data_IF_021431241987
#
_entry.id   IF_021431241987
#
_cell.length_a   1.000
_cell.length_b   1.000
_cell.length_c   1.000
_cell.angle_alpha   90.00
_cell.angle_beta   90.00
_cell.angle_gamma   90.00
#
_symmetry.space_group_name_H-M   'P 1'
#
loop_
_entity.id
_entity.type
_entity.pdbx_description
1 polymer ?
#
# COMPACT_ATOMS: atom_id res chain seq x y z
N UNK A 1 -6.30 5.35 8.54
CA UNK A 1 -7.28 5.02 9.22
C UNK A 1 -8.41 6.09 9.68
N UNK A 2 -9.55 5.77 9.51
CA UNK A 2 -10.38 7.03 9.94
C UNK A 2 -10.64 8.06 10.60
N UNK A 3 -11.19 8.99 10.03
CA UNK A 3 -11.40 10.21 11.56
C UNK A 3 -12.03 9.63 12.37
N UNK A 4 -11.58 9.61 13.89
CA UNK A 4 -12.53 9.74 14.92
C UNK A 4 -13.66 10.24 15.08
N UNK A 5 -13.45 11.74 14.17
CA UNK A 5 -14.59 12.13 14.58
C UNK A 5 -15.70 12.14 13.93
N UNK A 6 -15.25 11.86 12.29
CA UNK A 6 -15.98 11.46 11.42
C UNK A 6 -17.38 10.27 11.98
N UNK A 7 -16.32 9.03 12.43
CA UNK A 7 -17.42 8.36 12.89
C UNK A 7 -18.24 8.84 13.93
N UNK A 8 -17.78 9.38 15.00
CA UNK A 8 -18.38 10.06 15.92
C UNK A 8 -19.71 11.06 16.05
N UNK A 9 -19.92 11.70 14.69
CA UNK A 9 -20.57 12.65 14.04
C UNK A 9 -21.70 11.85 13.43
N UNK A 10 -21.68 11.19 12.66
CA UNK A 10 -22.61 9.91 12.09
C UNK A 10 -22.25 8.35 11.54
N UNK A 11 -21.70 7.76 12.66
CA UNK A 11 -21.76 6.33 12.24
C UNK A 11 -21.83 5.53 11.21
N UNK A 12 -23.34 5.60 11.51
CA UNK A 12 -24.79 5.25 10.59
C UNK A 12 -24.20 5.62 9.01
N UNK A 13 -23.79 7.16 8.37
CA UNK A 13 -23.39 7.45 7.45
C UNK A 13 -22.01 6.74 6.86
N UNK A 14 -21.13 6.64 7.90
CA UNK A 14 -19.65 5.99 7.37
C UNK A 14 -20.11 4.19 7.44
N UNK A 15 -20.90 4.06 8.28
CA UNK A 15 -21.56 2.40 7.78
C UNK A 15 -22.17 2.12 6.51
N UNK A 16 -22.69 3.43 6.32
CA UNK A 16 -23.13 2.98 4.62
C UNK A 16 -22.56 2.84 3.66
N UNK A 17 -21.06 3.83 3.71
CA UNK A 17 -20.33 4.10 3.02
C UNK A 17 -19.15 3.00 2.73
N UNK A 18 -19.16 1.92 3.90
CA UNK A 18 -18.01 1.13 4.00
C UNK A 18 -18.74 0.23 3.50
N UNK A 19 -20.17 0.21 3.55
CA UNK A 19 -20.60 -1.67 2.90
C UNK A 19 -21.10 -1.81 1.25
N UNK A 20 -20.76 -0.17 0.92
CA UNK A 20 -20.22 0.09 -0.75
C UNK A 20 -19.03 -1.07 -0.90
N UNK A 21 -18.35 -0.90 0.12
CA UNK A 21 -17.28 -1.89 -0.34
C UNK A 21 -17.44 -3.30 0.03
N UNK A 22 -18.18 -3.89 0.64
CA UNK A 22 -18.30 -4.89 1.37
C UNK A 22 -18.09 -5.08 2.72
N UNK A 23 -17.67 -3.98 3.58
CA UNK A 23 -17.34 -4.02 4.65
C UNK A 23 -18.21 -3.53 6.18
N UNK A 24 -18.40 -4.51 7.03
CA UNK A 24 -19.62 -4.22 7.55
C UNK A 24 -19.03 -3.79 9.48
N UNK A 25 -19.50 -2.81 9.24
CA UNK A 25 -18.79 -1.72 10.25
C UNK A 25 -19.98 -2.50 11.65
N UNK A 26 -19.64 -2.49 12.89
CA UNK A 26 -20.36 -2.68 13.93
C UNK A 26 -20.58 -1.61 14.84
N UNK A 27 -21.66 -0.63 14.24
CA UNK A 27 -22.16 0.73 14.75
C UNK A 27 -22.61 0.19 16.66
N UNK A 28 -23.42 -0.71 16.15
CA UNK A 28 -23.45 -0.88 17.60
C UNK A 28 -22.34 -1.08 18.62
N UNK A 29 -21.31 -1.96 18.64
CA UNK A 29 -20.66 -1.90 19.44
C UNK A 29 -19.57 -0.53 19.49
N UNK A 30 -19.67 0.11 18.12
CA UNK A 30 -18.95 1.31 18.65
C UNK A 30 -19.69 2.30 19.63
N UNK A 31 -21.05 1.96 19.41
CA UNK A 31 -21.69 3.26 20.00
C UNK A 31 -21.75 2.86 21.16
N UNK A 32 -22.00 1.49 21.87
CA UNK A 32 -21.38 0.98 23.00
C UNK A 32 -20.31 1.37 23.79
N UNK A 33 -19.25 1.44 22.73
CA UNK A 33 -17.85 1.63 23.72
C UNK A 33 -17.71 3.28 23.77
N UNK A 34 -18.58 3.92 22.66
CA UNK A 34 -18.25 5.37 22.75
C UNK A 34 -19.25 6.19 23.65
N UNK A 35 -20.61 5.57 24.28
CA UNK A 35 -21.10 5.84 25.62
C UNK A 35 -20.64 5.37 26.59
N UNK A 36 -19.95 4.12 26.62
CA UNK A 36 -19.41 3.91 27.90
C UNK A 36 -18.02 4.56 28.56
N UNK A 37 -17.43 4.90 26.91
CA UNK A 37 -15.95 6.09 27.32
C UNK A 37 -15.99 7.32 27.92
N UNK A 38 -17.64 8.23 27.05
CA UNK A 38 -18.22 9.22 27.80
C UNK A 38 -18.79 8.87 29.25
N UNK A 39 -19.37 8.54 29.62
CA UNK A 39 -19.52 7.96 30.94
C UNK A 39 -18.74 7.87 32.01
N UNK A 40 -17.89 7.11 31.83
CA UNK A 40 -16.82 6.67 32.43
C UNK A 40 -15.37 7.98 32.95
N UNK A 41 -15.54 8.91 31.46
CA UNK A 41 -14.96 10.14 31.45
C UNK A 41 -15.55 11.31 32.25
N UNK A 42 -16.67 11.04 32.31
CA UNK A 42 -17.39 12.04 33.28
C UNK A 42 -17.19 12.05 34.61
N UNK A 43 -17.46 10.37 34.93
CA UNK A 43 -17.37 9.86 36.30
C UNK A 43 -15.64 10.30 37.37
N UNK A 44 -15.16 10.28 35.97
CA UNK A 44 -13.52 10.71 36.06
C UNK A 44 -12.99 11.94 36.42
N UNK A 45 -14.11 12.51 35.81
CA UNK A 45 -13.58 13.96 36.10
C UNK A 45 -14.56 14.43 37.33
N UNK A 46 -14.96 13.91 38.14
CA UNK A 46 -15.89 14.22 38.80
C UNK A 46 -15.46 13.52 40.23
N UNK A 47 -15.10 12.37 39.95
CA UNK A 47 -14.27 12.04 41.36
C UNK A 47 -12.97 12.72 41.50
N UNK A 48 -12.06 13.18 40.59
CA UNK A 48 -11.00 13.65 40.13
C UNK A 48 -11.19 15.22 40.96
N UNK A 49 -12.22 16.04 40.72
CA UNK A 49 -12.87 17.01 41.50
C UNK A 49 -13.06 16.91 42.86
N UNK A 50 -13.69 15.97 43.32
CA UNK A 50 -14.19 15.78 44.56
C UNK A 50 -13.06 15.30 45.43
N UNK A 51 -12.34 14.44 44.87
CA UNK A 51 -10.74 14.26 45.63
C UNK A 51 -9.83 15.45 45.78
N UNK A 52 -9.84 16.71 44.81
CA UNK A 52 -9.37 17.68 44.65
C UNK A 52 -9.68 18.54 46.27
N UNK A 53 -11.19 18.98 46.09
CA UNK A 53 -11.86 19.69 47.06
C UNK A 53 -11.69 19.00 48.43
N UNK A 54 -11.97 17.63 48.84
CA UNK A 54 -11.56 17.21 50.44
C UNK A 54 -10.30 16.90 50.34
N UNK A 55 -9.33 16.92 49.67
CA UNK A 55 -7.96 16.78 50.10
C UNK A 55 -6.98 18.08 50.47
N UNK A 56 -8.03 19.35 49.83
CA UNK A 56 -8.14 20.85 50.39
C UNK A 56 -8.44 20.81 51.68
N UNK A 57 -9.62 20.21 51.81
CA UNK A 57 -10.30 20.08 53.06
C UNK A 57 -9.56 20.15 54.04
N UNK A 58 -8.82 18.47 54.30
CA UNK A 58 -7.76 18.00 55.09
C UNK A 58 -6.73 18.30 55.45
N UNK A 59 -5.95 19.58 54.30
CA UNK A 59 -5.13 20.60 54.72
C UNK A 59 -5.99 21.33 55.69
N UNK A 60 -7.05 21.73 55.83
CA UNK A 60 -7.38 23.32 56.40
C UNK A 60 -7.56 22.45 57.89
N UNK A 61 -8.10 21.04 57.93
CA UNK A 61 -8.46 20.59 59.27
C UNK A 61 -7.27 20.25 60.19
N UNK A 62 -6.53 19.90 59.14
CA UNK A 62 -4.83 19.33 59.44
C UNK A 62 -4.34 20.60 60.41
N UNK A 63 -4.20 21.63 59.99
CA UNK A 63 -3.74 23.06 60.14
C UNK A 63 -4.36 23.83 61.40
N UNK A 64 -5.93 23.24 61.57
CA UNK A 64 -6.72 23.40 62.73
C UNK A 64 -6.62 22.50 64.18
N UNK A 65 -5.84 21.57 63.70
CA UNK A 65 -5.66 20.37 65.08
C UNK A 65 -6.90 19.64 64.82
N UNK A 66 -7.69 19.33 63.74
CA UNK A 66 -8.89 18.41 64.22
C UNK A 66 -8.77 16.89 63.64
N UNK A 67 -9.13 16.22 63.98
CA UNK A 67 -9.45 14.59 63.11
C UNK A 67 -9.30 14.50 61.79
N UNK A 68 -8.75 14.22 61.05
CA UNK A 68 -9.28 14.07 59.58
C UNK A 68 -9.08 12.49 59.08
N UNK A 69 -9.01 11.07 59.97
CA UNK A 69 -9.05 10.27 59.87
C UNK A 69 -10.44 9.52 58.63
N UNK A 70 -11.74 10.25 59.40
CA UNK A 70 -12.73 9.63 58.49
C UNK A 70 -12.70 9.75 56.92
N UNK A 71 -12.29 11.64 56.76
CA UNK A 71 -12.21 11.96 55.55
C UNK A 71 -10.83 11.33 54.77
N UNK A 72 -9.64 10.95 55.46
CA UNK A 72 -8.72 9.75 54.57
C UNK A 72 -9.07 8.95 54.53
N UNK A 73 -10.20 8.35 54.93
CA UNK A 73 -10.47 7.01 54.56
C UNK A 73 -11.19 7.38 53.13
N UNK A 74 -12.03 8.07 52.94
CA UNK A 74 -12.76 8.29 51.71
C UNK A 74 -12.12 8.21 50.62
N UNK A 75 -11.07 9.94 51.23
CA UNK A 75 -10.19 9.91 50.09
C UNK A 75 -9.51 8.98 49.99
N UNK A 76 -9.17 7.52 50.52
CA UNK A 76 -8.37 6.68 49.66
C UNK A 76 -9.10 5.74 48.92
N UNK A 77 -10.84 5.42 49.61
CA UNK A 77 -11.78 4.85 48.46
C UNK A 77 -11.91 5.42 47.01
N UNK A 78 -11.95 6.61 47.30
CA UNK A 78 -12.21 7.54 45.77
C UNK A 78 -10.92 7.57 44.79
N UNK A 79 -9.94 7.25 45.73
CA UNK A 79 -8.43 7.48 44.59
C UNK A 79 -8.74 5.92 44.41
N UNK A 80 -8.72 4.66 44.70
CA UNK A 80 -9.04 3.17 43.82
C UNK A 80 -9.87 2.98 42.78
N UNK A 81 -11.55 3.86 43.04
CA UNK A 81 -12.58 4.26 42.24
C UNK A 81 -11.59 4.97 41.28
N UNK A 82 -10.90 5.88 41.03
CA UNK A 82 -10.03 6.83 39.87
C UNK A 82 -9.26 6.32 39.07
N UNK A 83 -8.32 5.35 39.55
CA UNK A 83 -7.52 4.08 39.29
C UNK A 83 -8.32 3.21 38.38
N UNK A 84 -9.40 2.95 38.86
CA UNK A 84 -9.98 2.05 38.65
C UNK A 84 -11.07 2.24 37.08
N UNK A 85 -11.13 3.88 37.49
CA UNK A 85 -12.05 4.48 35.80
C UNK A 85 -10.74 4.90 34.85
N UNK A 86 -9.92 5.07 34.97
CA UNK A 86 -8.57 5.44 34.41
C UNK A 86 -8.23 4.13 33.77
N UNK A 87 -8.13 2.95 33.94
CA UNK A 87 -7.72 1.60 33.74
C UNK A 87 -8.78 1.69 32.56
N UNK A 88 -10.00 1.18 33.16
CA UNK A 88 -11.38 1.58 32.10
C UNK A 88 -10.99 2.01 30.55
N UNK A 89 -10.65 3.46 30.99
CA UNK A 89 -10.76 4.37 30.24
C UNK A 89 -9.33 4.23 28.87
N UNK A 90 -8.34 3.18 29.35
CA UNK A 90 -7.15 3.17 28.88
C UNK A 90 -7.79 1.60 27.69
N UNK A 91 -8.80 0.52 28.52
CA UNK A 91 -9.35 -0.59 27.69
C UNK A 91 -10.37 -0.37 26.91
N UNK A 92 -10.93 0.73 26.83
CA UNK A 92 -12.29 0.83 26.30
C UNK A 92 -10.99 1.87 24.87
N UNK A 93 -10.56 2.70 25.20
CA UNK A 93 -9.23 2.94 24.11
C UNK A 93 -8.68 2.47 23.22
N UNK A 94 -8.08 1.14 23.97
CA UNK A 94 -7.59 -0.15 23.14
C UNK A 94 -8.51 -0.45 22.40
N UNK A 95 -10.04 -1.29 23.02
CA UNK A 95 -10.58 -1.07 21.89
C UNK A 95 -11.53 -1.01 21.13
N UNK A 96 -11.51 0.27 21.36
CA UNK A 96 -11.56 1.37 19.82
C UNK A 96 -10.84 1.25 18.93
N UNK A 97 -9.24 1.45 19.39
CA UNK A 97 -8.06 1.69 18.28
C UNK A 97 -8.10 0.02 17.44
N UNK A 98 -8.73 -0.78 18.30
CA UNK A 98 -8.41 -2.20 17.84
C UNK A 98 -9.96 -2.33 16.42
N UNK A 99 -10.61 -2.07 17.12
CA UNK A 99 -12.15 -1.65 15.98
C UNK A 99 -11.14 -0.43 14.56
N UNK A 100 -10.87 0.22 15.16
CA UNK A 100 -10.61 1.46 13.67
C UNK A 100 -9.59 0.58 13.33
N UNK A 101 -8.30 -0.19 13.51
CA UNK A 101 -7.19 -0.54 12.71
C UNK A 101 -7.85 -1.53 11.49
N UNK A 102 -9.00 -2.26 11.76
CA UNK A 102 -9.95 -3.08 10.75
C UNK A 102 -10.50 -2.21 9.81
N UNK A 103 -10.57 -0.95 9.81
CA UNK A 103 -11.70 -0.08 9.01
C UNK A 103 -11.08 0.13 7.65
N UNK A 104 -10.99 -0.29 6.71
CA UNK A 104 -10.38 0.24 5.26
C UNK A 104 -10.90 1.64 5.05
N UNK A 105 -10.41 2.40 4.16
CA UNK A 105 -10.71 3.85 3.62
C UNK A 105 -11.82 4.13 3.27
N UNK A 106 -12.57 5.18 3.25
CA UNK A 106 -13.86 5.85 2.74
C UNK A 106 -13.18 5.59 1.03
N UNK A 107 -14.18 5.10 0.12
CA UNK A 107 -14.66 5.55 -1.07
C UNK A 107 -14.52 6.38 -1.26
N UNK A 108 -13.72 7.53 -2.45
CA UNK A 108 -13.96 9.35 -2.93
C UNK A 108 -15.46 8.39 -3.70
N UNK A 109 -16.17 9.44 -3.95
CA UNK A 109 -17.70 9.90 -4.15
C UNK A 109 -17.95 9.40 -5.81
N UNK A 110 -16.86 9.64 -6.40
CA UNK A 110 -16.74 9.46 -7.98
C UNK A 110 -16.35 7.66 -8.36
N UNK A 111 -16.20 7.00 -7.58
CA UNK A 111 -15.91 5.82 -7.41
C UNK A 111 -16.81 4.66 -7.75
N UNK A 112 -16.78 4.15 -9.20
CA UNK A 112 -18.43 3.31 -9.44
C UNK A 112 -18.56 2.03 -8.49
N UNK A 113 -20.04 1.65 -7.95
CA UNK A 113 -20.08 0.62 -7.29
C UNK A 113 -19.84 -0.81 -7.85
N UNK A 114 -19.32 -1.62 -6.94
CA UNK A 114 -19.14 -2.83 -7.64
C UNK A 114 -18.75 -3.91 -6.49
N UNK A 115 -19.31 -4.46 -6.92
CA UNK A 115 -18.67 -6.40 -5.69
C UNK A 115 -17.87 -6.77 -5.87
N UNK A 116 -17.29 -6.83 -6.80
CA UNK A 116 -15.76 -7.43 -7.80
C UNK A 116 -15.10 -6.93 -8.64
N UNK A 117 -13.73 -6.96 -8.80
CA UNK A 117 -13.35 -6.67 -10.51
C UNK A 117 -14.19 -6.46 -11.94
N UNK A 118 -15.33 -7.36 -11.61
CA UNK A 118 -16.42 -6.93 -12.60
C UNK A 118 -17.24 -5.97 -12.91
N UNK A 119 -17.07 -5.14 -11.56
CA UNK A 119 -17.48 -3.98 -11.77
C UNK A 119 -16.45 -2.66 -12.19
N UNK A 120 -15.48 -3.14 -12.42
CA UNK A 120 -14.33 -2.00 -12.69
C UNK A 120 -14.53 -1.55 -13.93
N UNK A 121 -14.80 0.01 -14.19
CA UNK A 121 -14.73 0.59 -15.55
C UNK A 121 -13.65 0.98 -16.32
N UNK A 122 -13.54 0.96 -16.80
CA UNK A 122 -12.39 0.89 -18.56
C UNK A 122 -12.76 2.91 -18.53
N UNK A 123 -11.61 3.56 -18.34
CA UNK A 123 -11.99 4.97 -18.37
C UNK A 123 -10.47 5.43 -19.41
N UNK A 124 -9.68 4.52 -19.80
CA UNK A 124 -8.59 4.70 -20.86
C UNK A 124 -8.42 3.70 -22.07
N UNK A 125 -7.43 3.43 -22.82
CA UNK A 125 -6.55 2.82 -23.33
C UNK A 125 -6.22 3.23 -24.56
N UNK A 126 -4.62 2.69 -24.62
CA UNK A 126 -3.58 3.15 -25.63
C UNK A 126 -3.16 1.80 -26.49
N UNK A 127 -2.58 1.77 -27.43
CA UNK A 127 -1.88 1.29 -28.00
C UNK A 127 -2.91 0.31 -29.29
N UNK A 128 -2.75 -0.92 -30.14
CA UNK A 128 -3.12 -1.60 -30.75
C UNK A 128 -2.67 -3.15 -30.29
N UNK A 129 -2.77 -3.81 -29.85
CA UNK A 129 -2.40 -5.30 -29.71
C UNK A 129 -1.99 -5.95 -31.17
N UNK A 130 -1.08 -5.86 -31.17
CA UNK A 130 -0.12 -6.88 -32.49
C UNK A 130 -1.05 -7.97 -32.48
N UNK A 131 -1.01 -8.35 -34.12
CA UNK A 131 -1.40 -9.63 -34.63
C UNK A 131 -0.34 -10.09 -35.20
N UNK A 132 -0.36 -11.28 -35.02
CA UNK A 132 0.67 -12.07 -35.75
C UNK A 132 0.18 -12.83 -36.60
N UNK A 133 1.19 -13.47 -37.71
CA UNK A 133 1.50 -14.19 -38.44
C UNK A 133 1.92 -15.31 -37.82
N UNK A 134 2.27 -15.75 -37.17
CA UNK A 134 2.81 -16.97 -36.58
C UNK A 134 2.21 -17.44 -35.32
N UNK A 135 2.44 -18.91 -34.81
CA UNK A 135 1.74 -18.96 -33.24
C UNK A 135 2.73 -18.46 -32.37
N UNK A 136 1.80 -18.12 -31.31
CA UNK A 136 2.07 -17.33 -30.34
C UNK A 136 2.61 -18.06 -29.72
N UNK A 137 4.38 -17.75 -28.73
CA UNK A 137 4.23 -18.49 -27.52
C UNK A 137 4.09 -17.49 -26.23
N UNK A 138 4.27 -18.09 -25.33
CA UNK A 138 3.91 -17.39 -23.93
C UNK A 138 5.20 -17.00 -22.93
N UNK A 139 5.46 -16.30 -22.77
CA UNK A 139 6.33 -15.83 -21.76
C UNK A 139 7.49 -17.03 -21.52
N UNK A 140 7.28 -17.73 -20.99
CA UNK A 140 7.60 -19.66 -20.22
C UNK A 140 8.43 -19.91 -21.67
N UNK A 141 7.36 -20.33 -22.62
CA UNK A 141 8.13 -21.13 -23.68
C UNK A 141 9.37 -19.94 -24.49
N UNK A 142 9.25 -18.54 -24.42
CA UNK A 142 10.04 -17.59 -24.73
C UNK A 142 10.95 -17.83 -23.92
N UNK A 143 10.69 -17.81 -22.38
CA UNK A 143 11.79 -17.21 -21.28
C UNK A 143 12.63 -18.52 -21.14
N UNK A 144 12.29 -19.69 -21.58
CA UNK A 144 13.16 -20.83 -21.30
C UNK A 144 14.01 -21.35 -22.42
N UNK A 145 13.83 -20.66 -23.42
CA UNK A 145 15.25 -20.79 -24.48
C UNK A 145 16.44 -19.45 -23.87
N UNK A 146 15.92 -18.47 -22.86
CA UNK A 146 16.96 -17.01 -22.88
C UNK A 146 17.02 -16.87 -21.58
N UNK A 147 17.02 -18.31 -20.80
CA UNK A 147 17.29 -18.12 -19.62
C UNK A 147 16.61 -17.86 -18.43
N UNK A 148 15.19 -18.00 -18.65
CA UNK A 148 14.45 -18.54 -17.27
C UNK A 148 14.17 -19.66 -16.91
N UNK A 149 14.41 -19.74 -15.99
CA UNK A 149 14.41 -21.05 -15.42
C UNK A 149 13.27 -21.51 -13.86
N UNK A 150 12.46 -22.18 -13.45
CA UNK A 150 11.59 -22.54 -13.10
C UNK A 150 12.22 -24.06 -12.02
N UNK A 151 12.45 -24.70 -12.56
CA UNK A 151 12.87 -26.10 -12.17
C UNK A 151 14.24 -25.72 -11.03
N UNK A 152 15.34 -24.60 -11.09
CA UNK A 152 16.61 -24.26 -10.77
C UNK A 152 15.52 -23.77 -9.15
N UNK A 153 14.81 -22.48 -9.22
CA UNK A 153 14.09 -21.95 -8.39
C UNK A 153 13.02 -23.19 -6.91
N UNK A 154 12.90 -23.68 -7.66
CA UNK A 154 11.99 -24.59 -6.64
C UNK A 154 13.08 -25.19 -6.46
N UNK A 155 14.28 -26.13 -6.74
CA UNK A 155 15.19 -26.53 -6.36
C UNK A 155 15.86 -25.89 -5.41
N UNK A 156 16.30 -24.58 -5.35
CA UNK A 156 17.08 -23.51 -4.20
C UNK A 156 15.66 -23.25 -3.43
N UNK A 157 14.38 -23.29 -3.45
CA UNK A 157 13.70 -21.88 -2.56
C UNK A 157 12.21 -22.98 -2.60
N UNK A 158 11.45 -23.10 -3.83
CA UNK A 158 10.00 -23.77 -3.83
C UNK A 158 9.38 -23.20 -5.15
N UNK A 159 7.87 -23.18 -4.89
CA UNK A 159 7.18 -22.71 -6.11
C UNK A 159 6.91 -21.39 -6.06
N UNK A 160 6.49 -20.53 -7.24
CA UNK A 160 5.96 -19.47 -7.38
C UNK A 160 7.49 -18.36 -6.87
N UNK A 161 8.76 -18.73 -7.46
CA UNK A 161 10.16 -18.67 -7.36
C UNK A 161 10.65 -18.48 -8.94
N UNK A 162 11.71 -17.43 -9.38
CA UNK A 162 11.99 -17.91 -10.90
C UNK A 162 13.77 -17.73 -10.65
N UNK A 163 14.56 -17.99 -11.74
CA UNK A 163 15.81 -17.97 -11.82
C UNK A 163 16.11 -16.87 -13.25
N UNK A 164 16.74 -16.46 -13.19
CA UNK A 164 17.08 -15.34 -14.64
C UNK A 164 18.13 -15.47 -14.99
N UNK A 165 19.05 -15.78 -16.03
CA UNK A 165 20.47 -15.82 -16.87
C UNK A 165 20.71 -15.44 -18.05
N UNK A 166 21.37 -14.78 -18.28
CA UNK A 166 21.94 -13.86 -19.77
C UNK A 166 21.22 -12.95 -19.72
N UNK A 167 20.99 -12.86 -21.19
CA UNK A 167 20.21 -11.60 -21.89
C UNK A 167 19.46 -11.15 -21.34
N UNK A 168 18.09 -12.53 -20.60
CA UNK A 168 17.12 -12.18 -19.70
C UNK A 168 17.32 -11.40 -18.53
N UNK A 169 17.90 -11.70 -17.70
CA UNK A 169 18.64 -10.92 -16.23
C UNK A 169 18.70 -9.61 -16.63
N UNK A 170 19.98 -9.76 -17.64
CA UNK A 170 20.26 -7.81 -18.31
C UNK A 170 18.74 -7.15 -18.60
N UNK A 171 17.79 -7.99 -19.35
CA UNK A 171 16.51 -6.92 -19.49
C UNK A 171 15.86 -6.63 -18.25
N UNK A 172 15.94 -7.66 -17.58
CA UNK A 172 15.08 -7.46 -16.38
C UNK A 172 15.22 -6.33 -15.37
N UNK A 173 17.05 -6.04 -15.39
CA UNK A 173 17.65 -5.12 -15.03
C UNK A 173 17.29 -4.04 -15.38
N UNK A 174 17.63 -3.78 -17.05
CA UNK A 174 17.17 -2.76 -18.16
C UNK A 174 15.75 -2.30 -17.96
N UNK A 175 15.15 -2.99 -17.61
CA UNK A 175 13.39 -2.58 -17.19
C UNK A 175 13.62 -1.65 -16.21
N UNK A 176 13.84 -1.79 -14.90
CA UNK A 176 13.99 -1.08 -13.64
C UNK A 176 14.90 0.17 -13.82
N UNK A 177 16.24 -0.51 -14.17
CA UNK A 177 16.85 0.95 -14.74
C UNK A 177 16.48 2.11 -15.43
N UNK A 178 15.69 1.68 -16.50
CA UNK A 178 14.94 2.53 -17.56
C UNK A 178 13.83 3.32 -16.88
N UNK A 179 12.71 2.56 -15.86
CA UNK A 179 11.68 3.07 -15.20
C UNK A 179 12.04 3.85 -13.84
N UNK A 180 13.32 3.74 -13.33
CA UNK A 180 13.99 4.49 -12.17
C UNK A 180 14.49 6.13 -13.22
N UNK A 181 15.10 5.88 -14.16
CA UNK A 181 15.99 7.24 -14.71
C UNK A 181 14.77 7.74 -14.95
N UNK A 182 13.78 7.03 -16.20
CA UNK A 182 12.84 8.00 -16.54
C UNK A 182 11.62 9.07 -15.15
N UNK A 183 11.41 8.25 -14.06
CA UNK A 183 10.71 8.81 -12.84
C UNK A 183 11.93 9.43 -12.37
N UNK A 184 13.32 9.49 -12.12
CA UNK A 184 14.19 10.83 -11.77
C UNK A 184 14.30 12.16 -12.31
N UNK A 185 14.69 11.89 -13.62
CA UNK A 185 15.42 12.58 -14.98
C UNK A 185 13.89 13.90 -15.25
N UNK A 186 13.01 12.98 -15.44
CA UNK A 186 11.45 13.62 -16.17
C UNK A 186 10.13 14.18 -15.33
N UNK A 187 10.31 12.97 -14.39
CA UNK A 187 8.96 12.96 -13.48
C UNK A 187 9.11 14.15 -12.01
N UNK A 188 10.61 14.10 -11.53
CA UNK A 188 10.78 15.07 -10.70
C UNK A 188 10.97 14.30 -9.37
N UNK A 189 11.29 12.94 -9.62
CA UNK A 189 11.09 11.76 -8.30
C UNK A 189 12.44 11.86 -7.92
N UNK A 190 12.33 11.63 -6.31
CA UNK A 190 13.69 11.48 -5.85
C UNK A 190 13.99 10.17 -5.43
N UNK A 191 15.13 9.91 -6.54
CA UNK A 191 15.33 7.95 -6.08
C UNK A 191 16.14 7.64 -4.64
N UNK A 192 15.48 7.01 -3.92
CA UNK A 192 15.46 6.37 -2.65
C UNK A 192 16.10 4.61 -2.45
N UNK A 193 17.10 4.46 -2.07
CA UNK A 193 17.46 3.38 -1.56
C UNK A 193 16.89 3.14 -0.08
N UNK A 194 16.09 1.95 -0.02
CA UNK A 194 15.36 1.78 1.07
C UNK A 194 15.93 0.37 2.10
N UNK A 195 15.58 0.41 3.25
CA UNK A 195 15.91 -1.05 3.90
C UNK A 195 14.47 -1.88 3.55
N UNK A 196 14.60 -3.47 3.25
CA UNK A 196 13.55 -4.17 2.85
C UNK A 196 13.46 -4.84 3.62
N UNK A 197 13.61 -4.72 5.01
CA UNK A 197 13.26 -5.30 6.30
C UNK A 197 12.66 -4.37 6.97
N UNK A 198 11.59 -4.15 7.27
CA UNK A 198 11.11 -3.14 8.11
C UNK A 198 9.81 -3.91 9.74
N UNK A 199 9.96 -2.88 10.70
CA UNK A 199 8.81 -3.10 11.97
C UNK A 199 7.60 -2.83 11.90
N UNK A 200 7.29 -4.32 12.65
CA UNK A 200 5.53 -3.69 12.62
C UNK A 200 4.95 -2.36 12.72
N UNK A 201 5.06 -1.83 13.19
CA UNK A 201 5.33 -0.16 13.06
C UNK A 201 4.81 0.47 11.61
N UNK A 202 5.65 0.10 10.91
CA UNK A 202 5.79 0.32 9.23
C UNK A 202 4.50 0.11 8.83
N UNK A 203 4.72 -1.34 8.75
CA UNK A 203 3.55 -1.95 8.01
C UNK A 203 1.83 -1.92 8.92
N UNK A 204 1.86 -0.90 10.07
CA UNK A 204 0.68 -0.58 10.77
C UNK A 204 0.40 0.83 9.74
N UNK A 205 1.21 1.71 9.90
CA UNK A 205 1.57 2.84 9.03
C UNK A 205 0.95 2.55 7.45
N UNK A 206 1.02 2.22 6.68
CA UNK A 206 0.59 2.05 5.46
C UNK A 206 -0.74 1.10 5.36
N UNK A 207 -1.10 0.39 6.29
CA UNK A 207 -1.97 -0.22 6.39
C UNK A 207 -1.89 -1.71 6.25
N UNK A 208 -0.81 -2.47 6.17
CA UNK A 208 -0.49 -3.96 6.16
C UNK A 208 -1.43 -4.56 7.32
N UNK A 209 -0.86 -4.33 8.74
CA UNK A 209 -1.10 -4.51 9.83
C UNK A 209 -2.20 -3.35 10.06
N UNK A 210 -3.23 -4.43 11.16
CA UNK A 210 -3.02 -5.72 11.11
C UNK A 210 -4.15 -7.24 10.21
N UNK A 211 -4.49 -6.41 9.59
CA UNK A 211 -5.44 -7.29 8.61
C UNK A 211 -4.76 -8.29 7.50
N UNK A 212 -3.62 -7.97 6.81
CA UNK A 212 -2.88 -8.97 5.91
C UNK A 212 -1.14 -9.34 6.46
N UNK A 213 -1.38 -9.62 7.96
CA UNK A 213 -0.84 -10.24 8.55
C UNK A 213 0.01 -11.60 7.96
N UNK A 214 -1.00 -12.45 6.97
CA UNK A 214 -1.03 -13.97 6.66
C UNK A 214 -0.23 -13.89 5.34
N UNK A 215 -0.71 -12.39 4.32
CA UNK A 215 0.23 -12.33 3.54
C UNK A 215 1.63 -12.10 3.41
N UNK A 216 2.17 -11.91 4.51
CA UNK A 216 3.44 -11.05 4.39
C UNK A 216 4.63 -11.87 5.62
N UNK A 217 6.04 -11.77 4.79
CA UNK A 217 7.27 -12.71 5.46
C UNK A 217 7.57 -12.32 6.53
N UNK A 218 7.38 -12.72 7.69
CA UNK A 218 7.94 -12.71 9.01
C UNK A 218 9.34 -13.00 9.18
N UNK A 219 10.00 -12.26 9.59
CA UNK A 219 11.59 -12.94 10.06
C UNK A 219 11.75 -13.81 11.73
N UNK A 220 12.65 -14.61 11.75
CA UNK A 220 12.64 -15.28 12.99
C UNK A 220 13.64 -14.90 13.42
N UNK A 221 14.03 -14.97 15.12
CA UNK A 221 15.01 -14.61 15.53
C UNK A 221 15.58 -12.91 16.00
N UNK A 222 14.16 -12.25 15.99
CA UNK A 222 14.78 -10.56 15.77
C UNK A 222 14.04 -9.89 16.05
N UNK A 223 13.71 -8.36 16.52
CA UNK A 223 12.18 -7.75 16.45
C UNK A 223 11.66 -7.67 15.36
N UNK A 224 10.76 -7.61 15.82
CA UNK A 224 9.25 -7.92 15.42
C UNK A 224 9.39 -7.36 13.83
N UNK A 225 9.80 -8.07 12.58
CA UNK A 225 10.26 -7.52 11.44
C UNK A 225 9.73 -8.42 9.84
N UNK A 226 9.67 -8.18 9.10
CA UNK A 226 8.85 -8.59 8.11
C UNK A 226 10.10 -7.80 6.67
N UNK A 227 9.60 -8.95 5.82
CA UNK A 227 9.83 -8.44 4.07
C UNK A 227 8.82 -7.62 3.72
N UNK A 228 9.32 -6.45 3.57
CA UNK A 228 9.08 -5.35 2.38
C UNK A 228 7.53 -6.11 1.32
N UNK A 229 6.36 -6.15 1.29
CA UNK A 229 5.65 -6.35 0.26
C UNK A 229 5.68 -5.45 -0.92
N UNK A 230 6.29 -4.08 -0.67
CA UNK A 230 5.99 -3.23 -1.73
C UNK A 230 7.31 -2.10 -1.22
N UNK A 231 8.29 -1.29 -2.43
CA UNK A 231 9.07 -0.26 -1.68
C UNK A 231 7.92 1.21 -0.96
N UNK A 232 6.38 0.91 -1.21
CA UNK A 232 4.92 1.87 -0.40
C UNK A 232 5.39 1.77 0.84
N UNK A 233 5.54 0.59 1.87
CA UNK A 233 5.82 1.00 2.78
C UNK A 233 7.02 1.45 3.46
N UNK A 234 8.19 1.94 2.91
CA UNK A 234 9.26 2.15 3.29
C UNK A 234 9.07 3.24 3.31
N UNK A 235 8.80 3.93 2.02
CA UNK A 235 9.03 5.50 1.41
C UNK A 235 8.00 6.09 2.17
N UNK A 236 6.71 5.55 2.36
CA UNK A 236 5.57 6.48 2.83
C UNK A 236 5.70 6.41 4.31
N UNK A 237 6.54 6.06 4.73
CA UNK A 237 6.85 5.96 6.45
C UNK A 237 8.16 6.77 6.14
N UNK A 238 8.90 7.38 5.26
CA UNK A 238 9.64 8.58 5.61
C UNK A 238 8.93 9.66 6.19
N UNK A 239 7.70 9.99 6.53
CA UNK A 239 7.55 11.32 6.89
C UNK A 239 6.58 10.92 8.25
N UNK A 240 6.68 10.05 8.67
CA UNK A 240 6.24 9.07 9.83
C UNK A 240 6.49 10.09 11.05
N UNK A 241 5.72 10.47 11.98
CA UNK A 241 5.94 11.69 13.40
C UNK A 241 6.53 12.85 12.52
N UNK A 242 6.65 13.20 11.23
CA UNK A 242 6.81 14.75 10.91
C UNK A 242 5.82 15.72 10.76
N UNK A 243 6.41 17.00 10.95
CA UNK A 243 5.49 17.89 10.45
C UNK A 243 6.10 18.96 9.79
N UNK A 244 5.88 18.58 8.31
CA UNK A 244 6.32 18.72 7.08
C UNK A 244 6.33 20.36 6.86
N UNK A 245 7.07 21.04 6.17
CA UNK A 245 7.16 22.53 5.78
C UNK A 245 6.09 22.29 4.60
N UNK A 246 5.11 23.00 4.61
CA UNK A 246 4.17 23.61 3.28
C UNK A 246 5.10 23.25 1.95
N UNK A 247 6.10 24.51 1.97
CA UNK A 247 7.40 24.65 0.99
C UNK A 247 8.27 23.11 0.16
N UNK A 248 8.38 22.22 1.23
CA UNK A 248 8.49 20.88 0.77
C UNK A 248 7.46 19.81 -0.12
N UNK A 249 6.44 20.51 -0.42
CA UNK A 249 5.21 19.59 -0.75
C UNK A 249 5.47 19.88 -2.48
N UNK A 250 5.08 19.07 -3.40
CA UNK A 250 4.63 17.90 -2.70
C UNK A 250 6.76 16.89 -2.84
N UNK A 251 6.67 16.04 -2.16
CA UNK A 251 7.81 15.19 -1.93
C UNK A 251 7.46 14.04 -2.58
N UNK A 252 7.95 13.67 -3.67
CA UNK A 252 7.77 12.30 -4.63
C UNK A 252 9.29 11.78 -4.67
N UNK A 253 8.86 10.20 -4.27
CA UNK A 253 9.65 9.64 -4.50
C UNK A 253 10.01 8.37 -5.15
N UNK A 254 11.07 7.85 -5.61
CA UNK A 254 11.42 6.66 -6.24
C UNK A 254 11.80 6.03 -5.92
N UNK A 255 11.32 4.26 -6.30
CA UNK A 255 12.12 2.97 -5.29
C UNK A 255 12.36 1.96 -6.58
N UNK A 256 13.66 1.36 -6.35
CA UNK A 256 13.46 0.05 -7.26
C UNK A 256 13.71 -1.45 -5.57
N UNK A 257 12.62 -1.65 -5.58
CA UNK A 257 12.97 -2.97 -4.50
C UNK A 257 12.73 -4.24 -4.98
N UNK A 258 12.94 -5.49 -4.44
CA UNK A 258 12.09 -7.00 -4.29
C UNK A 258 10.93 -6.88 -3.42
N UNK A 259 9.90 -7.06 -3.61
CA UNK A 259 8.88 -7.22 -3.13
C UNK A 259 8.63 -8.55 -2.95
N UNK A 260 8.36 -8.76 -1.47
CA UNK A 260 7.54 -10.14 -1.26
C UNK A 260 6.57 -10.27 -0.37
N UNK A 261 6.21 -11.43 -0.79
CA UNK A 261 4.21 -11.54 -0.28
C UNK A 261 3.89 -12.80 -0.72
N UNK A 262 3.72 -13.74 0.51
CA UNK A 262 2.77 -15.09 0.85
C UNK A 262 1.89 -15.67 -0.32
N UNK A 263 1.11 -14.32 -0.78
CA UNK A 263 -0.04 -15.07 -1.98
C UNK A 263 -0.78 -15.68 -1.11
N UNK A 264 -0.99 -16.04 0.40
CA UNK A 264 -1.99 -16.77 0.69
C UNK A 264 -3.44 -16.46 0.07
N UNK A 265 -4.43 -17.98 -0.06
CA UNK A 265 -5.04 -17.96 -0.89
C UNK A 265 -5.09 -17.83 -2.58
N UNK A 266 -4.38 -17.58 -3.14
CA UNK A 266 -4.28 -17.60 -4.66
C UNK A 266 -3.77 -19.25 -5.37
N UNK A 267 -4.56 -20.13 -4.25
CA UNK A 267 -4.25 -21.91 -4.73
C UNK A 267 -4.60 -22.05 -6.21
N UNK A 268 -4.57 -22.22 -6.96
CA UNK A 268 -4.36 -22.64 -8.34
C UNK A 268 -4.62 -21.50 -9.44
N UNK A 269 -4.49 -20.37 -9.24
CA UNK A 269 -4.46 -19.15 -10.07
C UNK A 269 -2.77 -18.69 -10.42
N UNK A 270 -2.50 -18.48 -11.59
CA UNK A 270 -1.32 -18.19 -11.96
C UNK A 270 0.03 -19.08 -11.52
N UNK A 271 -0.43 -20.55 -11.58
CA UNK A 271 0.67 -21.19 -11.22
C UNK A 271 2.10 -21.17 -12.12
N UNK A 272 1.76 -20.88 -13.60
CA UNK A 272 2.57 -21.07 -14.58
C UNK A 272 2.86 -19.60 -14.56
N UNK A 273 4.54 -19.77 -14.94
CA UNK A 273 4.85 -18.28 -15.26
C UNK A 273 5.38 -17.28 -14.03
N UNK A 274 5.38 -15.70 -14.43
CA UNK A 274 5.94 -14.79 -13.70
C UNK A 274 5.16 -13.51 -12.98
N UNK A 275 3.48 -14.13 -13.41
CA UNK A 275 2.82 -13.03 -13.19
C UNK A 275 2.34 -12.90 -11.80
N UNK A 276 3.03 -14.15 -11.02
CA UNK A 276 2.18 -14.27 -9.78
C UNK A 276 3.66 -15.09 -8.78
N UNK A 277 4.31 -14.35 -7.83
CA UNK A 277 5.58 -14.67 -7.66
C UNK A 277 5.13 -14.38 -6.04
N UNK A 278 6.20 -15.09 -5.01
CA UNK A 278 6.85 -14.85 -3.27
C UNK A 278 7.65 -13.61 -4.23
N UNK A 279 8.40 -13.53 -4.79
CA UNK A 279 9.35 -12.46 -5.00
C UNK A 279 9.30 -11.84 -6.50
N UNK A 280 9.26 -10.74 -6.23
CA UNK A 280 9.23 -10.21 -7.42
C UNK A 280 9.52 -8.43 -7.49
N UNK A 281 10.64 -7.76 -8.58
CA UNK A 281 10.89 -6.64 -8.24
C UNK A 281 9.75 -5.60 -8.70
N UNK A 282 10.03 -4.43 -8.43
CA UNK A 282 9.15 -3.50 -8.16
C UNK A 282 9.63 -1.71 -8.28
N UNK A 283 9.35 -1.04 -9.40
CA UNK A 283 9.65 0.71 -9.36
C UNK A 283 8.66 0.96 -8.83
N UNK A 284 9.26 1.77 -7.81
CA UNK A 284 7.12 2.10 -6.80
C UNK A 284 7.52 4.00 -6.86
N UNK A 285 6.45 4.54 -7.26
CA UNK A 285 5.98 6.01 -6.83
C UNK A 285 5.71 6.13 -5.68
N UNK A 286 5.83 7.21 -4.96
CA UNK A 286 5.03 7.79 -3.85
C UNK A 286 5.30 9.14 -3.84
N UNK A 287 3.68 9.95 -3.74
CA UNK A 287 3.89 10.99 -3.56
C UNK A 287 2.92 11.44 -2.31
N UNK A 288 3.90 12.83 -1.65
CA UNK A 288 3.01 13.18 -0.20
C UNK A 288 2.76 14.69 -0.14
N UNK A 289 1.36 14.83 -0.42
CA UNK A 289 0.96 16.33 -1.31
C UNK A 289 0.02 16.98 -0.25
N UNK A 290 -0.61 18.24 -0.18
CA UNK A 290 -1.65 18.63 0.25
C UNK A 290 -2.87 17.96 -0.33
N UNK A 291 -3.77 18.08 1.06
CA UNK A 291 -4.51 17.62 0.51
C UNK A 291 -5.65 18.34 -0.51
N UNK A 292 -5.96 19.42 -1.02
CA UNK A 292 -6.29 19.78 -2.24
C UNK A 292 -5.48 19.31 -3.27
N UNK A 293 -4.57 18.76 -3.36
CA UNK A 293 -3.68 18.24 -4.31
C UNK A 293 -3.82 17.01 -4.90
N UNK A 294 -4.47 16.54 -4.05
CA UNK A 294 -4.46 14.99 -3.86
C UNK A 294 -4.94 14.45 -5.33
N UNK A 295 -6.24 15.09 -5.93
CA UNK A 295 -6.90 14.27 -6.93
C UNK A 295 -5.44 14.50 -8.33
N UNK A 296 -5.68 15.91 -8.63
CA UNK A 296 -4.35 16.50 -9.56
C UNK A 296 -3.16 15.47 -9.40
N UNK A 297 -2.88 14.75 -8.53
CA UNK A 297 -1.59 13.89 -8.04
C UNK A 297 -1.79 12.49 -8.48
N UNK A 298 -2.69 11.78 -8.27
CA UNK A 298 -3.12 10.73 -8.64
C UNK A 298 -3.47 10.53 -10.28
N UNK A 299 -3.81 11.53 -10.90
CA UNK A 299 -3.83 11.64 -12.37
C UNK A 299 -2.17 12.02 -12.98
N UNK A 300 -1.06 12.59 -12.18
CA UNK A 300 -0.19 12.63 -13.11
C UNK A 300 0.48 11.31 -12.34
N UNK A 301 0.12 10.70 -11.15
CA UNK A 301 0.75 9.56 -11.15
C UNK A 301 0.48 8.41 -11.97
N UNK A 302 -0.70 8.20 -12.29
CA UNK A 302 -1.33 7.02 -13.30
C UNK A 302 -0.63 7.04 -14.87
N UNK A 303 -0.19 8.94 -15.22
CA UNK A 303 -0.05 9.62 -16.25
C UNK A 303 1.27 9.05 -16.23
N UNK A 304 2.15 8.86 -15.22
CA UNK A 304 4.03 8.58 -15.15
C UNK A 304 4.23 7.01 -15.24
N UNK A 305 2.87 6.28 -14.65
CA UNK A 305 2.96 4.85 -14.81
C UNK A 305 2.86 4.31 -16.28
N UNK A 306 1.59 5.05 -17.02
CA UNK A 306 1.72 4.99 -18.61
C UNK A 306 2.64 5.90 -19.54
N UNK A 307 3.71 6.53 -18.99
CA UNK A 307 4.52 6.74 -20.11
C UNK A 307 5.67 5.62 -19.78
N UNK A 308 5.69 4.73 -18.89
CA UNK A 308 6.45 3.69 -18.83
C UNK A 308 6.13 2.73 -20.02
N UNK A 309 4.73 2.34 -19.64
CA UNK A 309 4.25 1.64 -20.70
C UNK A 309 3.89 1.75 -22.64
N UNK A 310 4.20 3.15 -22.77
CA UNK A 310 4.09 3.91 -23.88
C UNK A 310 5.25 3.69 -24.60
N UNK A 311 6.44 4.60 -23.65
CA UNK A 311 7.80 4.32 -24.13
C UNK A 311 8.41 3.16 -24.37
N UNK A 312 7.59 1.72 -23.93
CA UNK A 312 8.23 0.30 -24.08
C UNK A 312 7.36 -0.31 -25.13
N UNK A 313 6.23 0.58 -26.01
CA UNK A 313 5.58 0.52 -26.94
C UNK A 313 4.68 -1.09 -26.52
N UNK A 314 3.48 -1.23 -25.36
CA UNK A 314 2.91 -2.29 -25.07
C UNK A 314 1.46 -1.51 -25.09
N UNK A 315 0.72 -2.21 -25.48
CA UNK A 315 -0.71 -2.10 -25.84
C UNK A 315 -1.16 -2.26 -23.94
N UNK A 316 -2.07 -1.07 -23.35
CA UNK A 316 -2.50 -1.24 -22.61
C UNK A 316 -4.02 -0.30 -22.52
N UNK A 317 -4.62 -0.60 -21.18
CA UNK A 317 -5.57 -0.17 -20.78
C UNK A 317 -5.60 0.17 -19.49
N UNK A 318 -6.54 1.66 -18.46
CA UNK A 318 -6.76 2.06 -17.51
C UNK A 318 -8.28 1.60 -17.09
N UNK A 319 -8.02 1.06 -16.21
CA UNK A 319 -9.32 0.34 -15.18
C UNK A 319 -9.69 1.41 -13.85
N UNK A 320 -11.09 2.42 -13.47
CA UNK A 320 -11.09 2.53 -12.68
C UNK A 320 -11.55 1.44 -11.63
N UNK A 321 -11.08 1.47 -10.51
CA UNK A 321 -11.57 -0.20 -9.67
C UNK A 321 -12.60 0.36 -8.82
N UNK A 322 -13.66 -0.50 -8.88
CA UNK A 322 -14.71 0.00 -8.27
C UNK A 322 -14.96 -0.35 -6.51
N UNK A 323 -15.85 0.39 -5.93
CA UNK A 323 -15.81 -0.26 -4.24
C UNK A 323 -15.57 -1.34 -3.56
N UNK A 324 -16.00 -3.00 -4.61
CA UNK A 324 -15.52 -3.92 -3.71
C UNK A 324 -14.54 -4.28 -4.23
N UNK A 325 -13.20 -3.61 -5.34
CA UNK A 325 -12.08 -4.38 -5.90
C UNK A 325 -11.09 -3.59 -5.14
N UNK A 326 -11.36 -2.15 -5.27
CA UNK A 326 -10.42 -1.75 -4.03
C UNK A 326 -9.27 -1.53 -3.17
N UNK A 327 -7.97 -1.71 -2.98
CA UNK A 327 -7.17 -2.17 -1.53
C UNK A 327 -7.66 -1.34 -0.14
N UNK A 328 -7.27 -1.92 0.66
CA UNK A 328 -7.65 -1.16 2.21
C UNK A 328 -7.40 -0.13 2.16
N UNK A 329 -6.42 0.62 1.67
CA UNK A 329 -5.92 2.08 2.22
C UNK A 329 -6.64 2.90 1.04
N UNK A 330 -6.81 2.92 -0.02
CA UNK A 330 -7.45 3.45 -0.96
C UNK A 330 -8.40 4.16 -1.30
N UNK A 331 -8.51 5.19 -1.45
CA UNK A 331 -10.07 6.19 -1.72
C UNK A 331 -11.00 6.11 -2.75
N UNK A 332 -9.46 6.32 -3.71
CA UNK A 332 -9.51 6.06 -5.38
C UNK A 332 -8.22 5.08 -5.91
N UNK A 333 -8.34 4.21 -7.08
CA UNK A 333 -7.57 3.43 -7.45
C UNK A 333 -8.32 3.12 -9.03
N UNK A 334 -6.48 3.76 -9.91
CA UNK A 334 -6.65 2.86 -11.35
C UNK A 334 -5.77 2.08 -11.38
N UNK A 335 -5.69 0.68 -11.59
CA UNK A 335 -5.17 -0.12 -12.61
C UNK A 335 -5.23 -0.04 -13.94
N UNK A 336 -3.47 -0.02 -14.07
CA UNK A 336 -3.32 -0.12 -15.61
C UNK A 336 -2.58 -1.70 -16.09
N UNK A 337 -3.78 -1.90 -16.97
CA UNK A 337 -3.61 -3.69 -17.53
C UNK A 337 -3.06 -3.64 -18.82
N UNK A 338 -1.83 -4.47 -18.82
CA UNK A 338 -0.88 -4.35 -20.46
C UNK A 338 -1.52 -5.55 -21.11
N UNK A 339 -1.84 -5.95 -22.32
CA UNK A 339 -1.92 -6.55 -23.33
C UNK A 339 -0.97 -8.08 -22.95
N UNK A 340 -1.46 -9.11 -23.46
CA UNK A 340 -0.69 -10.25 -23.01
C UNK A 340 -1.13 -11.35 -24.10
N UNK A 341 -0.54 -11.33 -24.95
CA UNK A 341 -0.80 -11.81 -26.25
C UNK A 341 -0.99 -13.63 -25.81
N UNK A 342 -0.59 -14.04 -25.26
CA UNK A 342 -0.63 -15.63 -24.86
C UNK A 342 -2.00 -16.09 -24.10
N UNK A 343 -2.35 -15.04 -23.71
CA UNK A 343 -3.37 -15.25 -22.62
C UNK A 343 -5.06 -14.22 -23.57
N UNK A 344 -4.48 -13.96 -24.38
CA UNK A 344 -5.52 -13.22 -25.10
C UNK A 344 -6.67 -11.96 -24.37
N UNK A 345 -5.43 -11.62 -23.39
CA UNK A 345 -6.58 -10.21 -22.58
C UNK A 345 -5.36 -9.70 -21.97
N UNK A 346 -6.17 -8.53 -21.18
CA UNK A 346 -4.95 -7.61 -20.60
C UNK A 346 -5.22 -8.07 -19.02
N UNK A 347 -4.16 -7.78 -18.71
CA UNK A 347 -3.61 -8.36 -17.03
C UNK A 347 -2.99 -7.06 -16.29
N UNK A 348 -3.14 -6.95 -15.21
CA UNK A 348 -2.78 -5.93 -14.31
C UNK A 348 -1.43 -5.78 -14.40
N UNK A 349 -0.83 -5.03 -14.86
CA UNK A 349 0.59 -4.07 -13.82
C UNK A 349 1.43 -2.93 -13.71
N UNK A 350 0.21 -2.51 -13.37
CA UNK A 350 0.44 -0.99 -12.15
C UNK A 350 -0.98 -0.73 -11.53
N UNK A 351 -0.73 -0.66 -10.13
CA UNK A 351 -1.84 0.03 -9.31
C UNK A 351 -1.71 1.17 -8.80
N UNK A 352 -2.67 2.08 -8.96
CA UNK A 352 -1.88 3.35 -8.80
C UNK A 352 -2.98 4.17 -7.76
N UNK A 353 -2.72 4.27 -6.56
CA UNK A 353 -3.76 4.97 -5.41
C UNK A 353 -3.92 6.45 -5.01
N UNK A 354 -4.98 6.93 -4.33
CA UNK A 354 -5.03 7.86 -3.63
C UNK A 354 -5.13 7.54 -2.46
N UNK A 355 -4.29 7.30 -0.90
CA UNK A 355 -5.07 7.34 0.29
C UNK A 355 -5.59 7.49 0.82
N UNK A 356 -5.61 9.24 0.76
CA UNK A 356 -5.99 10.62 1.68
C UNK A 356 -5.52 10.66 2.22
N UNK A 357 -6.34 11.15 3.70
CA UNK A 357 -4.80 11.00 4.75
C UNK A 357 -5.04 9.76 6.11
N UNK A 358 -5.47 8.41 4.86
CA UNK A 358 -5.75 7.46 5.92
C UNK A 358 -4.59 6.86 6.33
N UNK A 359 -3.59 6.94 5.56
CA UNK A 359 -1.83 6.49 5.52
C UNK A 359 -1.46 7.43 6.69
N UNK A 360 -1.39 8.97 6.35
CA UNK A 360 -1.07 9.73 7.03
C UNK A 360 -1.36 9.81 8.46
N UNK A 361 -2.68 9.66 8.55
CA UNK A 361 -3.56 9.94 10.23
C UNK A 361 -3.10 8.37 11.00
N UNK A 362 -2.36 7.51 10.21
CA UNK A 362 -1.74 5.95 11.08
C UNK A 362 -0.63 6.53 11.08
N UNK A 363 0.43 7.44 10.66
CA UNK A 363 2.04 7.87 10.68
C UNK A 363 1.96 9.21 11.16
N UNK A 364 1.09 9.86 11.39
CA UNK A 364 0.68 11.05 12.10
C UNK A 364 1.73 12.54 11.45
N UNK A 365 1.72 12.03 10.12
CA UNK A 365 2.65 12.82 8.70
C UNK A 365 1.45 14.21 8.79
N UNK A 366 1.89 14.93 8.96
CA UNK A 366 0.94 16.40 8.94
C UNK A 366 1.96 17.59 8.01
N UNK A 367 1.44 18.68 8.12
CA UNK A 367 1.84 20.12 7.35
C UNK A 367 1.17 21.42 8.01
N UNK A 368 1.77 22.29 7.74
CA UNK A 368 0.43 23.52 8.31
C UNK A 368 0.22 24.03 7.36
N UNK A 369 -1.13 24.58 7.68
CA UNK A 369 -1.77 25.23 6.95
C UNK A 369 -1.44 26.31 6.78
N UNK A 370 -2.05 27.47 5.60
CA UNK A 370 -1.97 28.77 5.61
C UNK A 370 -2.39 29.61 6.95
N UNK A 371 -3.11 28.86 8.03
CA UNK A 371 -3.40 29.89 9.17
C UNK A 371 -2.20 29.03 10.34
N UNK A 372 -1.48 28.20 9.61
CA UNK A 372 -0.59 27.65 10.78
C UNK A 372 -0.78 26.11 11.67
N UNK A 373 -2.35 25.91 11.21
CA UNK A 373 -2.66 25.15 11.53
C UNK A 373 -2.07 23.55 11.48
N UNK A 374 -1.62 22.36 11.94
CA UNK A 374 -1.57 20.89 11.54
C UNK A 374 -2.73 20.39 11.11
N UNK A 375 -2.33 20.34 9.76
CA UNK A 375 -3.48 19.16 9.17
C UNK A 375 -3.17 18.13 8.46
N UNK A 376 -3.37 16.52 8.08
CA UNK A 376 -2.95 15.84 7.61
C UNK A 376 -2.69 15.89 6.08
N UNK A 377 -1.24 15.56 5.88
CA UNK A 377 -1.05 15.23 4.32
C UNK A 377 -2.20 14.26 3.78
N UNK A 378 -1.89 14.40 2.73
CA UNK A 378 -2.38 13.08 1.79
C UNK A 378 -1.38 12.31 1.19
N UNK A 379 -1.70 10.75 0.87
CA UNK A 379 -0.86 9.91 0.72
C UNK A 379 -1.07 9.05 -0.45
N UNK A 380 -0.24 8.82 -1.67
CA UNK A 380 -0.48 8.53 -3.12
C UNK A 380 0.31 7.68 -3.02
N UNK A 381 0.61 6.18 -3.93
CA UNK A 381 1.29 5.27 -4.81
C UNK A 381 0.85 4.76 -5.58
N UNK A 382 1.96 4.11 -6.76
CA UNK A 382 1.56 3.71 -7.49
C UNK A 382 2.63 2.88 -8.12
N UNK A 383 2.66 1.96 -8.59
CA UNK A 383 3.74 0.70 -9.40
C UNK A 383 4.08 1.79 -10.87
N UNK A 384 5.66 2.56 -11.28
CA UNK A 384 5.67 2.59 -11.94
C UNK A 384 7.30 1.55 -12.21
N UNK A 385 7.04 -0.27 -13.10
CA UNK A 385 6.04 -0.71 -13.15
C UNK A 385 6.01 -1.57 -12.18
N UNK A 386 5.34 -3.09 -12.13
CA UNK A 386 5.92 -4.05 -12.00
C UNK A 386 7.12 -4.42 -12.84
N UNK A 387 8.19 -4.72 -12.26
CA UNK A 387 9.06 -4.93 -13.79
C UNK A 387 9.21 -6.65 -14.14
N UNK A 388 8.71 -7.28 -13.03
CA UNK A 388 8.46 -8.80 -13.52
C UNK A 388 7.43 -9.18 -14.34
N UNK A 389 5.96 -8.69 -14.19
CA UNK A 389 4.73 -8.45 -14.91
C UNK A 389 5.43 -7.75 -16.53
N UNK A 390 6.31 -6.80 -16.35
CA UNK A 390 6.75 -5.71 -17.99
C UNK A 390 7.53 -6.64 -18.63
N UNK A 391 8.07 -7.78 -17.71
CA UNK A 391 9.37 -8.22 -18.65
C UNK A 391 8.34 -9.72 -19.37
N UNK A 392 7.38 -9.69 -18.99
CA UNK A 392 6.21 -10.96 -19.10
C UNK A 392 5.85 -10.44 -20.90
N UNK A 393 4.94 -9.46 -20.56
CA UNK A 393 4.49 -7.82 -21.56
C UNK A 393 5.95 -8.06 -22.48
N UNK A 394 6.85 -7.73 -22.18
CA UNK A 394 7.91 -7.30 -23.17
C UNK A 394 7.91 -8.62 -24.04
N UNK A 395 8.29 -9.44 -23.34
CA UNK A 395 8.66 -10.82 -24.49
C UNK A 395 7.79 -11.12 -24.99
N UNK A 396 6.31 -11.43 -24.87
CA UNK A 396 5.12 -11.46 -26.00
C UNK A 396 4.81 -10.82 -26.74
N UNK A 397 5.10 -9.58 -26.37
CA UNK A 397 4.37 -8.63 -27.62
C UNK A 397 5.19 -7.99 -28.38
N UNK A 398 7.10 -8.03 -28.08
CA UNK A 398 8.25 -8.34 -28.80
C UNK A 398 8.78 -9.40 -29.85
N UNK A 399 8.21 -10.60 -29.40
CA UNK A 399 8.36 -11.68 -29.84
C UNK A 399 8.28 -11.45 -31.47
N UNK A 400 9.11 -12.32 -32.23
CA UNK A 400 9.41 -12.42 -33.58
C UNK A 400 9.46 -13.87 -33.92
N UNK A 401 9.21 -14.34 -35.24
CA UNK A 401 8.74 -15.95 -35.51
C UNK A 401 10.06 -17.28 -35.38
N UNK A 402 11.19 -16.70 -35.54
CA UNK A 402 12.72 -16.75 -35.03
C UNK A 402 12.95 -16.72 -33.28
N UNK A 403 11.98 -16.78 -32.68
CA UNK A 403 12.21 -16.63 -30.69
C UNK A 403 12.52 -15.79 -30.26
N UNK A 404 13.74 -14.58 -31.25
CA UNK A 404 14.14 -13.32 -30.71
C UNK A 404 13.09 -12.40 -30.18
N UNK A 405 13.56 -11.97 -29.35
CA UNK A 405 12.34 -10.27 -29.08
C UNK A 405 13.53 -9.44 -28.98
N UNK A 406 12.67 -8.48 -29.83
CA UNK A 406 12.74 -7.24 -30.34
C UNK A 406 13.15 -6.07 -29.30
N UNK A 407 13.86 -5.14 -29.47
CA UNK A 407 13.67 -4.27 -28.08
C UNK A 407 13.51 -2.73 -28.86
N UNK A 408 12.34 -1.99 -27.91
CA UNK A 408 11.93 -1.48 -27.48
C UNK A 408 12.87 -0.20 -28.38
N UNK A 409 12.85 0.98 -28.89
CA UNK A 409 13.91 1.96 -29.05
C UNK A 409 14.37 2.60 -27.52
N UNK A 410 13.39 2.96 -26.22
CA UNK A 410 13.92 3.36 -24.62
C UNK A 410 14.86 2.43 -24.18
N UNK A 411 14.88 0.85 -24.69
CA UNK A 411 15.42 -0.09 -23.92
C UNK A 411 17.13 -0.29 -24.38
N UNK A 412 17.02 0.54 -25.77
CA UNK A 412 18.83 -0.14 -26.09
C UNK A 412 19.60 0.71 -26.14
N UNK A 413 19.76 1.58 -25.10
CA UNK A 413 20.92 2.51 -24.72
C UNK A 413 21.43 1.57 -23.67
N UNK A 414 20.68 0.76 -22.82
CA UNK A 414 20.85 -0.54 -21.52
C UNK A 414 20.98 -1.35 -22.30
N UNK A 415 20.79 -1.81 -23.41
CA UNK A 415 21.87 -3.17 -24.46
C UNK A 415 22.59 -2.56 -25.51
N UNK A 416 23.57 -1.58 -25.30
CA UNK A 416 24.72 -1.55 -25.93
C UNK A 416 23.89 -0.72 -27.59
N UNK A 417 22.59 -0.56 -27.83
CA UNK A 417 22.17 0.21 -28.77
C UNK A 417 21.89 -1.75 -29.75
N UNK A 418 21.70 -2.47 -29.20
CA UNK A 418 21.08 -3.93 -30.01
C UNK A 418 19.81 -3.62 -29.98
N UNK A 419 18.89 -3.99 -30.93
CA UNK A 419 17.90 -3.79 -31.42
C UNK A 419 17.35 -4.95 -31.13
N UNK A 420 17.59 -6.23 -30.72
CA UNK A 420 16.65 -7.35 -30.31
C UNK A 420 17.82 -8.53 -29.56
N UNK A 421 17.36 -9.29 -28.67
CA UNK A 421 17.73 -10.09 -27.97
C UNK A 421 17.36 -11.91 -28.79
N UNK A 422 18.57 -11.92 -29.18
CA UNK A 422 18.78 -13.49 -29.50
C UNK A 422 18.47 -14.92 -29.18
N UNK A 423 17.79 -16.18 -29.51
CA UNK A 423 17.70 -17.36 -29.12
C UNK A 423 19.52 -17.62 -29.10
N UNK A 424 20.47 -18.21 -28.15
CA UNK A 424 21.71 -18.11 -27.62
C UNK A 424 22.01 -19.64 -28.90
N UNK A 425 22.74 -19.94 -29.64
CA UNK A 425 23.70 -20.76 -30.62
C UNK A 425 23.52 -22.11 -29.65
N UNK A 426 22.90 -23.32 -29.65
CA UNK A 426 22.93 -24.41 -28.84
C UNK A 426 21.55 -24.90 -28.44
N UNK A 427 20.74 -24.21 -27.97
CA UNK A 427 19.18 -24.46 -28.04
C UNK A 427 18.18 -24.24 -28.44
N UNK A 428 18.73 -24.57 -30.28
CA UNK A 428 17.51 -24.70 -31.20
C UNK A 428 17.11 -26.06 -31.78
N UNK A 429 17.37 -27.50 -30.56
CA UNK A 429 17.12 -27.96 -30.75
C UNK A 429 16.42 -29.17 -29.68
N UNK A 430 15.68 -28.76 -29.29
CA UNK A 430 15.53 -29.70 -27.42
C UNK A 430 13.72 -28.83 -27.88
N UNK A 431 13.31 -29.01 -28.60
CA UNK A 431 11.56 -29.11 -28.74
C UNK A 431 11.03 -30.33 -27.97
#
# INVERSE_FOLDING_TARGET
MLDPKLVRSDPEAVAAQLARRGFTFDVARFTALENERKQVQVDTEQMQAERNSRSKLIGKMKAAGEDTAALMAEISGLGQKLDQAKQRLGEIQSELDALFSLVPNLPAEDVPFGEDEAGNVEVRRWGTPRTFDFEIQDHVALGAALGMNFEQAVKLTGSRFVTLAGDLARLHRALAQFMLDLHSSQHGYTEMYVPYIVNDKSLFGTGQLPKFGEDLFALKGGADWYLIPTAEVPLTNLVRDELLSANDLPRRYVAHTPSFRAEAGAAGRDTRGMIRQHQFDKVELVQIVRAEDSAAALEALTGHAEAVLQALELPYRVMQLCTGDMGFSAAKTYDLEVWLPGQNTYREISSCSNCTDFQARRLQARVRDADGKPQLVHTLNGSGLAVGRTLVALLENHQQADGSIALPLALRPYFQGRAAICVPVGQQGKA
#
